data_IF_107796779766
#
_entry.id   IF_107796779766
#
_cell.length_a   1.000
_cell.length_b   1.000
_cell.length_c   1.000
_cell.angle_alpha   90.00
_cell.angle_beta   90.00
_cell.angle_gamma   90.00
#
_symmetry.space_group_name_H-M   'P 1'
#
loop_
_entity.id
_entity.type
_entity.pdbx_description
1 polymer ?
#
# COMPACT_ATOMS: atom_id res chain seq x y z
N UNK A 1 -3.41 -26.15 2.03
CA UNK A 1 -2.90 -25.69 0.54
C UNK A 1 -1.37 -24.37 1.33
N UNK A 2 -0.40 -24.62 -0.60
CA UNK A 2 0.81 -24.06 -0.26
C UNK A 2 0.73 -22.61 0.24
N UNK A 3 2.04 -22.10 0.40
CA UNK A 3 1.70 -20.61 0.48
C UNK A 3 1.48 -19.98 -0.96
N UNK A 4 1.18 -18.54 -0.79
CA UNK A 4 0.91 -17.82 -2.60
C UNK A 4 1.17 -16.43 -1.78
N UNK A 5 2.05 -16.20 -2.86
CA UNK A 5 2.52 -14.62 -2.52
C UNK A 5 1.70 -14.04 -2.47
N UNK A 6 1.40 -12.92 -1.97
CA UNK A 6 0.35 -11.01 -2.61
C UNK A 6 0.82 -10.88 -3.99
N UNK A 7 -0.15 -10.55 -4.64
CA UNK A 7 -0.31 -9.75 -6.15
C UNK A 7 -0.50 -8.41 -4.61
N UNK A 8 0.26 -7.18 -5.57
CA UNK A 8 0.27 -5.96 -5.02
C UNK A 8 0.06 -4.87 -5.59
N UNK A 9 -0.96 -3.81 -5.77
CA UNK A 9 -0.98 -2.85 -6.81
C UNK A 9 -1.48 -1.47 -5.84
N UNK A 10 -0.83 -0.68 -5.56
CA UNK A 10 -0.51 0.62 -5.51
C UNK A 10 -1.03 1.92 -6.29
N UNK A 11 -1.92 2.40 -5.57
CA UNK A 11 -2.47 3.61 -5.94
C UNK A 11 -2.44 5.02 -5.91
N UNK A 12 -2.04 5.80 -6.53
CA UNK A 12 -1.86 7.37 -6.10
C UNK A 12 -3.26 7.89 -5.75
N UNK A 13 -2.78 8.96 -4.73
CA UNK A 13 -3.98 10.09 -4.56
C UNK A 13 -4.76 10.40 -5.58
N UNK A 14 -6.13 11.15 -5.81
CA UNK A 14 -6.66 11.31 -6.74
C UNK A 14 -6.65 13.09 -7.08
N UNK A 15 -6.79 13.31 -8.21
CA UNK A 15 -6.54 14.78 -8.29
C UNK A 15 -7.01 15.66 -8.07
N UNK A 16 -8.62 14.95 -7.26
CA UNK A 16 -9.65 15.58 -6.50
C UNK A 16 -9.21 15.96 -4.90
N UNK A 17 -8.62 15.13 -4.67
CA UNK A 17 -8.13 14.68 -3.69
C UNK A 17 -7.28 15.60 -3.46
N UNK A 18 -6.16 15.58 -4.24
CA UNK A 18 -4.88 17.06 -3.95
C UNK A 18 -5.45 18.15 -4.08
N UNK A 19 -6.71 18.55 -4.75
CA UNK A 19 -7.41 20.06 -4.60
C UNK A 19 -7.72 20.08 -3.37
N UNK A 20 -7.98 19.53 -2.34
CA UNK A 20 -8.95 20.10 -0.97
C UNK A 20 -7.55 19.39 0.12
N UNK A 21 -6.26 19.47 -0.30
CA UNK A 21 -5.23 19.23 0.26
C UNK A 21 -5.10 17.78 0.83
N UNK A 22 -5.66 16.75 0.27
CA UNK A 22 -5.46 15.50 1.19
C UNK A 22 -4.68 14.87 0.12
N UNK A 23 -3.58 13.45 0.60
CA UNK A 23 -3.52 12.43 -0.19
C UNK A 23 -3.44 11.20 0.43
N UNK A 24 -4.35 10.09 0.20
CA UNK A 24 -4.30 8.60 0.58
C UNK A 24 -3.91 8.16 -0.60
N UNK A 25 -2.95 7.14 -0.11
CA UNK A 25 -2.61 5.95 -1.04
C UNK A 25 -3.31 4.92 -0.74
N UNK A 26 -3.23 4.28 -1.64
CA UNK A 26 -4.30 2.59 -1.51
C UNK A 26 -3.04 1.95 -1.96
N UNK A 27 -3.03 0.85 -1.06
CA UNK A 27 -2.08 -0.16 -1.01
C UNK A 27 -3.05 -1.51 -1.41
N UNK A 28 -3.45 -2.15 -2.33
CA UNK A 28 -3.94 -3.22 -2.20
C UNK A 28 -3.68 -4.71 -2.26
N UNK A 29 -3.51 -5.66 -1.51
CA UNK A 29 -2.59 -6.82 -1.74
C UNK A 29 -4.37 -8.03 -1.78
N UNK A 30 -3.67 -9.06 -2.72
CA UNK A 30 -4.83 -9.67 -2.72
C UNK A 30 -4.42 -11.35 -3.18
N UNK A 31 -4.83 -12.17 -3.19
CA UNK A 31 -4.60 -13.91 -3.54
C UNK A 31 -3.34 -14.24 -2.65
N UNK A 32 -3.46 -13.77 -1.46
CA UNK A 32 -2.34 -14.61 -0.41
C UNK A 32 -2.48 -15.50 0.45
N UNK A 33 -1.74 -16.53 0.57
CA UNK A 33 -2.28 -17.61 1.80
C UNK A 33 -0.63 -17.94 2.43
N UNK A 34 -0.88 -17.86 3.64
CA UNK A 34 -1.93 -17.96 4.82
C UNK A 34 -2.15 -16.41 5.12
N UNK A 35 -3.24 -16.64 6.15
CA UNK A 35 -3.86 -14.85 5.77
C UNK A 35 -3.02 -13.91 6.81
N UNK A 36 -1.78 -14.44 7.46
CA UNK A 36 -1.29 -12.84 7.64
C UNK A 36 0.29 -12.23 7.18
N UNK A 37 0.03 -11.35 6.95
CA UNK A 37 0.29 -10.37 6.29
C UNK A 37 1.17 -9.30 7.06
N UNK A 38 2.27 -8.73 6.95
CA UNK A 38 3.23 -7.51 7.03
C UNK A 38 3.12 -6.38 6.37
N UNK A 39 2.31 -4.92 6.54
CA UNK A 39 2.93 -4.01 5.70
C UNK A 39 3.52 -3.21 5.89
N UNK A 40 4.65 -2.19 5.43
CA UNK A 40 5.25 -1.55 6.21
C UNK A 40 5.57 -0.14 4.75
N UNK A 41 4.84 0.80 4.92
CA UNK A 41 4.98 1.93 4.18
C UNK A 41 6.37 2.86 4.25
N UNK A 42 7.00 3.10 3.06
CA UNK A 42 8.25 3.95 2.87
C UNK A 42 8.13 5.17 2.10
N UNK A 43 8.55 5.67 2.65
CA UNK A 43 8.77 7.20 1.93
C UNK A 43 10.35 7.82 1.50
N UNK A 44 10.52 8.10 0.76
CA UNK A 44 12.15 8.25 0.11
C UNK A 44 13.28 6.81 0.87
N UNK A 45 12.40 6.01 0.79
CA UNK A 45 13.16 4.97 1.73
C UNK A 45 13.13 4.71 3.55
N UNK A 46 12.78 5.70 4.06
CA UNK A 46 12.70 5.97 5.14
C UNK A 46 10.91 5.29 5.83
N UNK A 47 10.89 4.59 7.11
CA UNK A 47 9.68 3.95 7.34
C UNK A 47 8.55 5.74 7.77
N UNK A 48 7.40 4.98 7.12
CA UNK A 48 6.30 6.08 7.30
C UNK A 48 5.26 5.09 8.09
N UNK A 49 5.10 5.81 9.68
CA UNK A 49 4.23 4.87 10.95
C UNK A 49 2.89 6.15 10.53
N UNK A 50 2.82 7.23 10.43
CA UNK A 50 1.76 8.29 10.99
C UNK A 50 0.84 8.37 9.71
N UNK A 51 -0.67 8.02 9.85
CA UNK A 51 -1.90 8.22 8.97
C UNK A 51 -1.64 6.76 8.05
N UNK A 52 -0.99 5.87 8.47
CA UNK A 52 -1.23 4.53 7.92
C UNK A 52 -2.25 3.17 8.61
N UNK A 53 -3.44 2.99 7.86
CA UNK A 53 -4.75 2.27 8.34
C UNK A 53 -4.55 0.90 7.46
N UNK A 54 -4.46 -0.05 8.30
CA UNK A 54 -4.84 -1.40 7.15
C UNK A 54 -6.08 -2.45 7.98
N UNK A 55 -6.89 -2.59 6.78
CA UNK A 55 -7.08 -3.43 6.99
C UNK A 55 -7.21 -4.62 7.42
N UNK A 56 -8.02 -5.73 8.78
CA UNK A 56 -8.11 -6.73 9.08
C UNK A 56 -8.25 -7.50 7.33
N UNK A 57 -7.59 -8.89 6.85
CA UNK A 57 -7.53 -9.59 5.96
C UNK A 57 -9.14 -10.10 5.75
N UNK A 58 -9.44 -10.20 4.42
CA UNK A 58 -10.86 -11.20 4.39
C UNK A 58 -10.44 -12.47 3.23
N UNK A 59 -11.23 -13.62 3.51
CA UNK A 59 -11.26 -14.62 2.53
C UNK A 59 -11.95 -14.45 1.40
N UNK A 60 -11.24 -14.54 -0.08
CA UNK A 60 -11.75 -14.15 -1.12
C UNK A 60 -12.57 -15.53 -1.55
N UNK A 61 -13.52 -15.56 -2.86
CA UNK A 61 -14.34 -16.63 -3.45
C UNK A 61 -12.89 -17.72 -3.81
N UNK A 62 -11.99 -17.51 -3.98
CA UNK A 62 -10.75 -18.40 -3.90
C UNK A 62 -10.22 -19.25 -3.13
N UNK A 63 -10.55 -18.89 -2.28
CA UNK A 63 -9.89 -19.26 -1.03
C UNK A 63 -9.07 -19.25 -0.20
N UNK A 64 -8.43 -17.68 -1.18
CA UNK A 64 -7.16 -16.91 -0.68
C UNK A 64 -7.51 -15.52 0.24
N UNK A 65 -6.88 -15.31 0.17
CA UNK A 65 -6.90 -13.79 1.57
C UNK A 65 -6.30 -12.54 0.81
N UNK A 66 -7.32 -11.06 0.86
CA UNK A 66 -7.25 -9.93 0.42
C UNK A 66 -6.98 -9.35 1.48
N UNK A 67 -6.48 -7.78 1.60
CA UNK A 67 -5.97 -7.01 2.64
C UNK A 67 -5.85 -5.12 1.66
N UNK A 68 -6.01 -4.53 2.55
CA UNK A 68 -5.99 -2.83 2.08
C UNK A 68 -5.04 -2.30 2.60
N UNK A 69 -4.64 -1.83 2.77
CA UNK A 69 -3.55 -0.64 3.27
C UNK A 69 -3.45 0.95 2.74
N UNK A 70 -3.99 1.73 3.69
CA UNK A 70 -4.17 3.05 3.39
C UNK A 70 -2.93 3.75 3.95
N UNK A 71 -2.51 5.03 3.18
CA UNK A 71 -1.57 5.88 3.59
C UNK A 71 -2.06 7.49 3.39
N UNK A 72 -2.63 8.17 4.43
CA UNK A 72 -3.07 8.98 4.28
C UNK A 72 -2.02 10.63 4.49
N UNK A 73 -1.77 11.66 3.97
CA UNK A 73 -0.87 12.07 4.12
C UNK A 73 -1.40 13.65 3.38
N UNK A 74 -1.12 15.14 3.37
CA UNK A 74 -1.59 15.74 2.86
C UNK A 74 -0.91 15.91 1.14
N UNK A 75 -1.64 16.89 0.78
CA UNK A 75 -0.87 17.11 -0.76
C UNK A 75 0.61 17.36 -0.97
N UNK A 76 0.98 18.16 -0.11
CA UNK A 76 2.23 18.79 0.38
C UNK A 76 3.34 17.92 0.53
N UNK A 77 2.78 17.00 1.44
CA UNK A 77 3.81 15.49 2.03
C UNK A 77 4.03 14.81 0.43
N UNK A 78 2.61 14.73 -0.26
CA UNK A 78 2.57 13.31 -1.33
C UNK A 78 4.07 13.95 -2.21
N UNK A 79 3.60 15.46 -2.64
CA UNK A 79 4.54 15.62 -3.57
C UNK A 79 5.74 16.39 -3.17
N UNK A 80 6.32 16.12 -1.77
CA UNK A 80 7.46 16.34 -1.24
C UNK A 80 8.28 15.20 -1.02
N UNK A 81 7.70 13.97 -1.52
CA UNK A 81 8.66 12.69 -1.27
C UNK A 81 9.04 12.37 -3.10
N UNK A 82 9.93 12.14 -2.92
CA UNK A 82 10.64 11.34 -4.26
C UNK A 82 9.95 9.93 -4.74
N UNK A 83 9.94 9.11 -3.85
CA UNK A 83 8.84 7.90 -3.90
C UNK A 83 8.11 7.42 -2.37
N UNK A 84 6.89 7.12 -2.83
CA UNK A 84 6.58 6.25 -1.53
C UNK A 84 5.94 4.97 -2.10
N UNK A 85 6.51 4.00 -1.18
CA UNK A 85 6.55 2.56 -1.37
C UNK A 85 5.49 1.38 -0.12
N UNK A 86 4.84 0.54 -0.70
CA UNK A 86 3.94 0.13 0.34
C UNK A 86 4.79 -1.14 -0.33
N UNK A 87 5.67 -1.95 1.02
CA UNK A 87 6.02 -3.09 1.05
C UNK A 87 5.42 -4.02 2.13
N UNK A 88 4.97 -4.97 1.23
CA UNK A 88 4.18 -6.63 1.68
C UNK A 88 4.86 -7.70 2.06
N UNK A 89 5.23 -7.80 3.40
CA UNK A 89 5.96 -8.99 3.75
C UNK A 89 4.94 -10.09 4.05
N UNK A 90 5.19 -11.38 3.42
CA UNK A 90 4.31 -12.52 3.45
C UNK A 90 5.10 -13.65 3.83
N UNK A 91 5.12 -14.59 4.78
CA UNK A 91 6.00 -15.97 4.56
C UNK A 91 7.16 -16.04 4.51
N UNK A 92 7.71 -14.83 4.95
CA UNK A 92 9.39 -14.51 4.66
C UNK A 92 9.55 -13.79 3.69
N UNK A 93 8.39 -14.18 2.29
CA UNK A 93 9.13 -12.76 1.07
C UNK A 93 8.59 -11.76 1.08
N UNK A 94 9.68 -10.75 0.29
CA UNK A 94 8.62 -8.95 0.57
C UNK A 94 8.19 -8.82 -1.23
N UNK A 95 7.26 -8.39 -1.38
CA UNK A 95 6.90 -7.36 -2.28
C UNK A 95 6.96 -6.03 -2.54
N UNK A 96 7.12 -5.47 -3.11
CA UNK A 96 6.70 -3.99 -2.84
C UNK A 96 6.19 -3.34 -4.43
N UNK A 97 5.97 -2.25 -4.10
CA UNK A 97 5.25 -1.07 -5.35
C UNK A 97 5.52 -0.04 -4.58
N UNK A 98 5.76 0.69 -5.97
CA UNK A 98 6.73 2.07 -5.49
C UNK A 98 5.85 3.48 -6.25
N UNK A 99 5.53 4.70 -6.21
CA UNK A 99 5.09 5.02 -6.70
C UNK A 99 5.74 6.72 -6.33
N UNK A 100 5.97 7.61 -7.58
CA UNK A 100 6.90 8.92 -7.58
C UNK A 100 5.60 10.03 -8.20
N UNK A 101 5.34 10.77 -7.29
CA UNK A 101 4.02 11.86 -7.48
C UNK A 101 4.37 12.64 -9.13
N UNK A 102 6.08 12.88 -9.67
CA UNK A 102 5.98 12.83 -10.55
C UNK A 102 5.39 11.83 -12.10
N UNK A 103 5.32 10.79 -11.62
CA UNK A 103 4.67 10.05 -13.23
C UNK A 103 3.43 9.78 -12.90
N UNK A 104 2.49 10.70 -11.89
CA UNK A 104 0.78 10.79 -12.03
C UNK A 104 0.63 12.11 -12.29
N UNK A 105 1.79 13.02 -12.85
CA UNK A 105 1.11 14.24 -13.28
C UNK A 105 0.77 14.05 -14.99
#
# INVERSE_FOLDING_TARGET
QPAVTPSVILFPPSSEELKDNKATLVCLISDFYPRTVKVNWKADGNSVTQGVDTTQPSKQSNNKYAASSFLHLTANQWKSYQSVTCQVTHEGHTVEKSLAPAECS
#
